data_IF_476295700969
#
_entry.id   IF_476295700969
#
_cell.length_a   1.000
_cell.length_b   1.000
_cell.length_c   1.000
_cell.angle_alpha   90.00
_cell.angle_beta   90.00
_cell.angle_gamma   90.00
#
_symmetry.space_group_name_H-M   'P 1'
#
loop_
_entity.id
_entity.type
_entity.pdbx_description
1 polymer ?
#
# COMPACT_ATOMS: atom_id res chain seq x y z
N UNK A 1 3.70 1.06 8.41
CA UNK A 1 4.43 1.82 9.02
C UNK A 1 5.00 1.61 10.46
N UNK A 2 6.35 0.79 10.82
CA UNK A 2 7.27 0.70 11.80
C UNK A 2 8.32 1.05 12.02
N UNK A 3 8.06 2.07 13.09
CA UNK A 3 9.41 3.25 13.09
C UNK A 3 9.94 3.46 11.70
N UNK A 4 9.42 4.41 11.34
CA UNK A 4 9.38 4.74 9.79
C UNK A 4 9.67 6.31 9.90
N UNK A 5 10.21 6.74 11.02
CA UNK A 5 10.11 8.47 11.39
C UNK A 5 10.65 9.10 10.57
N UNK A 6 11.55 8.88 9.67
CA UNK A 6 12.58 9.36 8.45
C UNK A 6 11.78 9.89 7.03
N UNK A 7 11.11 8.62 6.55
CA UNK A 7 10.36 8.37 5.26
C UNK A 7 8.91 8.58 5.07
N UNK A 8 8.26 8.35 6.33
CA UNK A 8 6.83 8.17 6.71
C UNK A 8 6.19 9.21 6.01
N UNK A 9 6.77 10.57 6.27
CA UNK A 9 5.62 12.05 5.62
C UNK A 9 5.61 11.96 4.44
N UNK A 10 7.09 11.44 3.07
CA UNK A 10 7.06 11.53 1.84
C UNK A 10 6.26 10.54 1.66
N UNK A 11 6.64 9.02 2.39
CA UNK A 11 5.48 8.47 1.48
C UNK A 11 4.32 8.72 1.49
N UNK A 12 3.23 9.12 2.40
CA UNK A 12 2.45 9.38 2.83
C UNK A 12 1.99 10.80 1.65
N UNK A 13 2.81 11.92 1.16
CA UNK A 13 2.62 12.79 0.15
C UNK A 13 2.59 12.26 -0.86
N UNK A 14 3.38 11.28 -1.48
CA UNK A 14 3.19 10.67 -2.85
C UNK A 14 2.61 9.91 -2.69
N UNK A 15 1.67 9.01 -1.62
CA UNK A 15 0.40 8.51 -1.87
C UNK A 15 -0.92 9.46 -2.32
N UNK A 16 -0.77 10.69 -1.33
CA UNK A 16 -1.61 11.25 -1.67
C UNK A 16 -2.01 12.00 -3.21
N UNK A 17 -0.77 12.03 -3.70
CA UNK A 17 -0.13 12.38 -5.08
C UNK A 17 -0.88 11.68 -6.30
N UNK A 18 -1.81 10.42 -6.05
CA UNK A 18 -1.73 9.31 -6.94
C UNK A 18 -3.85 10.16 -7.59
N UNK A 19 -3.42 9.91 -8.81
CA UNK A 19 -4.51 10.06 -9.87
C UNK A 19 -5.54 9.32 -9.40
N UNK A 20 -6.05 9.27 -8.73
CA UNK A 20 -7.59 8.81 -8.51
C UNK A 20 -8.86 9.64 -8.23
N UNK A 21 -9.68 9.51 -8.73
CA UNK A 21 -10.87 10.49 -8.54
C UNK A 21 -11.20 10.75 -6.64
N UNK A 22 -11.67 9.32 -6.45
CA UNK A 22 -12.10 9.03 -5.40
C UNK A 22 -11.54 7.86 -4.17
N UNK A 23 -10.39 7.94 -3.45
CA UNK A 23 -9.82 7.21 -2.27
C UNK A 23 -9.24 7.98 -1.31
N UNK A 24 -9.08 6.88 -0.17
CA UNK A 24 -8.82 7.18 1.13
C UNK A 24 -7.17 6.38 1.39
N UNK A 25 -6.52 7.33 2.27
CA UNK A 25 -5.22 6.80 2.36
C UNK A 25 -5.26 6.23 3.82
N UNK A 26 -4.92 5.39 4.33
CA UNK A 26 -5.02 5.05 5.50
C UNK A 26 -3.86 4.12 5.93
N UNK A 27 -3.03 4.95 7.34
CA UNK A 27 -1.68 4.66 7.42
C UNK A 27 -2.28 3.76 8.45
N UNK A 28 -1.34 3.09 9.00
CA UNK A 28 -1.57 1.87 10.37
C UNK A 28 0.21 2.36 10.94
N UNK A 29 0.12 2.60 11.97
CA UNK A 29 1.13 2.74 12.57
C UNK A 29 1.04 1.41 13.72
N UNK A 30 2.09 0.83 13.46
CA UNK A 30 1.65 -0.91 14.48
C UNK A 30 2.80 -0.70 15.68
N UNK A 31 2.14 0.18 16.46
CA UNK A 31 3.15 0.51 17.85
C UNK A 31 4.46 0.46 17.44
N UNK A 32 4.92 1.65 16.68
CA UNK A 32 5.89 2.53 16.70
C UNK A 32 6.33 2.92 18.50
N UNK A 33 7.98 2.90 18.23
CA UNK A 33 8.50 3.38 19.15
C UNK A 33 9.32 4.86 19.12
N UNK A 34 9.48 5.01 17.64
CA UNK A 34 9.93 6.57 17.74
C UNK A 34 9.01 7.12 17.18
N UNK A 35 9.68 8.34 16.51
CA UNK A 35 8.71 9.61 16.07
C UNK A 35 7.66 9.67 15.27
N UNK A 36 7.70 8.19 14.68
CA UNK A 36 6.27 8.07 13.51
C UNK A 36 4.94 8.68 13.66
N UNK A 37 4.55 8.65 14.51
CA UNK A 37 3.39 8.73 14.85
C UNK A 37 3.61 10.49 15.19
N UNK A 38 4.19 11.00 16.05
CA UNK A 38 4.31 12.93 16.36
C UNK A 38 4.92 13.02 14.46
N UNK A 39 5.45 13.04 13.72
CA UNK A 39 5.71 13.50 13.18
C UNK A 39 4.81 13.06 11.73
N UNK A 40 4.17 12.38 11.26
CA UNK A 40 2.66 12.50 11.13
C UNK A 40 1.48 13.58 11.28
N UNK A 41 1.35 13.63 12.81
CA UNK A 41 0.71 14.46 13.44
C UNK A 41 0.80 16.04 13.63
N UNK A 42 2.29 16.26 13.09
CA UNK A 42 3.06 17.28 13.22
C UNK A 42 2.69 17.97 11.55
N UNK A 43 2.97 17.40 10.73
CA UNK A 43 2.97 17.25 9.28
C UNK A 43 1.41 17.78 8.54
N UNK A 44 0.10 16.45 9.18
CA UNK A 44 -0.77 16.62 8.71
C UNK A 44 -1.58 17.60 9.41
N UNK A 45 -1.23 18.21 10.34
CA UNK A 45 -2.34 18.47 11.90
C UNK A 45 -3.13 17.71 11.91
N UNK A 46 -3.16 16.52 12.49
CA UNK A 46 -3.60 14.88 12.68
C UNK A 46 -4.88 15.68 14.08
N UNK A 47 -5.94 15.02 14.01
CA UNK A 47 -6.50 15.22 15.13
C UNK A 47 -7.45 14.05 15.48
N UNK A 48 -7.71 13.60 16.60
CA UNK A 48 -8.09 12.32 16.92
C UNK A 48 -9.50 12.46 16.33
N UNK A 49 -9.99 11.68 16.35
CA UNK A 49 -11.76 11.05 15.78
C UNK A 49 -11.98 9.97 16.36
N UNK A 50 -13.37 9.90 16.04
CA UNK A 50 -14.00 8.54 16.31
C UNK A 50 -14.56 8.21 15.09
N UNK A 51 -14.82 7.05 14.35
CA UNK A 51 -15.30 6.67 13.15
C UNK A 51 -15.60 4.85 13.65
N UNK A 52 -16.94 4.40 13.33
CA UNK A 52 -17.30 3.24 13.91
C UNK A 52 -16.89 2.38 12.61
N UNK A 53 -16.66 1.58 13.12
CA UNK A 53 -15.46 0.78 11.65
C UNK A 53 -16.05 -0.71 12.41
N UNK A 54 -16.33 -1.90 11.44
CA UNK A 54 -16.69 -3.36 11.49
C UNK A 54 -15.15 -4.28 11.91
N UNK A 55 -15.38 -5.05 12.98
CA UNK A 55 -14.48 -5.73 13.47
C UNK A 55 -14.38 -7.18 12.70
N UNK A 56 -14.29 -7.18 11.21
CA UNK A 56 -15.08 -8.49 11.30
C UNK A 56 -13.05 -9.80 10.92
N UNK A 57 -11.84 -8.64 10.99
CA UNK A 57 -10.76 -9.47 11.05
C UNK A 57 -10.20 -9.37 12.46
N UNK A 58 -9.37 -10.12 13.08
CA UNK A 58 -8.44 -10.09 14.18
C UNK A 58 -7.21 -9.56 13.80
N UNK A 59 -7.10 -8.15 14.95
CA UNK A 59 -6.04 -7.50 14.84
C UNK A 59 -5.39 -7.08 16.29
N UNK A 60 -4.46 -6.73 17.01
CA UNK A 60 -4.37 -6.10 17.76
C UNK A 60 -4.68 -4.32 18.57
N UNK A 61 -5.07 -4.57 19.76
CA UNK A 61 -6.24 -3.28 19.98
C UNK A 61 -5.49 -1.78 19.34
N UNK A 62 -6.82 -1.41 18.54
CA UNK A 62 -6.26 0.57 18.22
C UNK A 62 -6.52 0.94 19.30
N UNK A 63 -5.57 1.59 18.99
CA UNK A 63 -5.16 2.78 20.66
C UNK A 63 -5.73 4.09 20.16
N UNK A 64 -6.16 4.58 19.12
CA UNK A 64 -6.77 5.41 18.27
C UNK A 64 -6.81 6.04 16.79
N UNK A 65 -7.59 6.70 16.20
CA UNK A 65 -7.64 7.05 14.85
C UNK A 65 -7.66 8.57 14.88
N UNK A 66 -6.53 8.89 13.76
CA UNK A 66 -6.43 10.28 13.84
C UNK A 66 -6.96 10.57 12.48
N UNK A 67 -7.52 12.22 11.64
CA UNK A 67 -7.97 12.40 10.60
C UNK A 67 -7.35 14.33 10.34
N UNK A 68 -6.89 14.57 9.35
CA UNK A 68 -6.40 15.36 9.09
C UNK A 68 -7.84 16.28 8.55
N UNK A 69 -7.78 17.79 9.39
CA UNK A 69 -8.86 18.54 8.60
C UNK A 69 -8.47 19.35 7.50
N UNK A 70 -7.22 18.96 7.05
CA UNK A 70 -6.71 19.68 5.78
C UNK A 70 -6.67 18.96 4.51
N UNK A 71 -6.23 17.40 4.75
CA UNK A 71 -6.39 16.53 4.08
C UNK A 71 -7.86 15.47 4.73
N UNK A 72 -8.77 15.69 3.95
CA UNK A 72 -9.60 14.77 3.96
C UNK A 72 -9.41 13.47 3.46
N UNK A 73 -8.94 12.87 2.61
CA UNK A 73 -8.32 11.65 2.40
C UNK A 73 -7.00 11.37 3.15
N UNK A 74 -7.00 11.51 4.28
CA UNK A 74 -5.85 10.78 5.20
C UNK A 74 -6.44 10.19 6.54
N UNK A 75 -6.03 8.80 6.65
CA UNK A 75 -6.70 8.75 7.63
C UNK A 75 -5.31 8.17 8.77
N UNK A 76 -5.02 7.94 9.88
CA UNK A 76 -3.57 7.13 10.29
C UNK A 76 -4.71 6.49 11.69
N UNK A 77 -4.09 4.99 11.49
CA UNK A 77 -4.51 4.10 12.66
C UNK A 77 -3.26 4.23 13.91
N UNK A 78 -3.67 4.30 14.48
CA UNK A 78 -2.22 3.64 15.90
C UNK A 78 -3.28 2.67 16.81
N UNK A 79 -2.03 1.54 16.54
CA UNK A 79 -2.59 0.01 17.35
C UNK A 79 -1.13 -0.55 17.94
N UNK A 80 -2.02 -1.19 18.87
CA UNK A 80 -0.31 -2.06 19.11
C UNK A 80 0.36 -2.76 18.60
N UNK A 81 1.68 -2.75 18.62
CA UNK A 81 2.50 -4.19 17.96
C UNK A 81 1.75 -5.69 17.59
N UNK A 82 1.22 -5.82 16.16
CA UNK A 82 1.04 -7.15 16.04
C UNK A 82 2.04 -7.52 14.63
N UNK A 83 2.56 -7.00 14.11
CA UNK A 83 2.96 -7.03 12.88
C UNK A 83 2.17 -6.67 11.79
N UNK A 84 3.11 -7.18 10.12
CA UNK A 84 2.49 -6.48 9.03
C UNK A 84 1.04 -7.38 8.86
N UNK A 85 0.76 -8.70 8.84
CA UNK A 85 -0.37 -9.08 8.65
C UNK A 85 -1.58 -8.37 9.62
N UNK A 86 -0.92 -8.31 11.09
CA UNK A 86 -2.68 -7.95 11.91
C UNK A 86 -2.38 -6.32 11.48
N UNK A 87 -1.40 -5.71 11.21
CA UNK A 87 -1.44 -4.27 10.61
C UNK A 87 -2.27 -3.77 9.82
N UNK A 88 -2.31 -5.08 8.89
CA UNK A 88 -3.26 -4.92 7.41
C UNK A 88 -4.15 -5.14 7.52
N UNK A 89 -4.84 -6.39 8.14
CA UNK A 89 -6.16 -6.49 9.15
C UNK A 89 -7.18 -5.62 9.83
N UNK A 90 -6.32 -4.57 10.79
CA UNK A 90 -6.89 -3.30 11.01
C UNK A 90 -6.99 -2.43 10.22
N UNK A 91 -6.22 -2.08 8.86
CA UNK A 91 -6.68 -1.27 7.96
C UNK A 91 -7.87 -1.90 7.25
N UNK A 92 -7.93 -3.13 6.92
CA UNK A 92 -9.76 -3.59 6.20
C UNK A 92 -10.81 -3.67 7.07
N UNK A 93 -10.34 -3.34 8.27
CA UNK A 93 -11.64 -3.22 9.03
C UNK A 93 -11.85 -1.73 9.18
N UNK A 94 -11.38 -0.75 9.07
CA UNK A 94 -11.29 0.61 9.27
C UNK A 94 -11.88 1.23 7.92
N UNK A 95 -11.27 0.11 6.59
CA UNK A 95 -11.81 0.78 5.96
C UNK A 95 -13.18 0.59 4.79
N UNK A 96 -13.77 1.27 4.31
CA UNK A 96 -15.47 1.79 3.64
C UNK A 96 -15.31 1.02 2.33
N UNK A 97 -14.43 1.74 1.48
CA UNK A 97 -14.24 1.13 0.17
C UNK A 97 -14.39 -0.09 -0.39
N UNK A 98 -15.09 -0.41 -1.34
CA UNK A 98 -15.31 -2.61 -1.39
C UNK A 98 -13.86 -2.63 -1.81
N UNK A 99 -13.07 -2.01 -2.63
CA UNK A 99 -11.81 -2.27 -3.16
C UNK A 99 -10.73 -1.67 -2.05
N UNK A 100 -9.68 -2.30 -1.45
CA UNK A 100 -8.31 -1.50 -1.03
C UNK A 100 -7.20 -1.97 -1.33
N UNK A 101 -6.47 -1.18 -1.31
CA UNK A 101 -4.93 -1.47 -1.85
C UNK A 101 -3.96 -1.96 -0.71
N UNK A 102 -3.12 -2.87 -0.36
CA UNK A 102 -1.84 -2.91 0.21
C UNK A 102 -0.61 -2.16 -0.26
N UNK A 103 0.29 -1.10 0.20
CA UNK A 103 1.53 -0.66 -0.16
C UNK A 103 2.32 -0.61 0.46
N UNK A 104 3.56 -1.34 0.63
CA UNK A 104 4.62 -1.05 1.56
C UNK A 104 5.19 0.24 1.51
N UNK A 105 5.59 0.68 2.77
CA UNK A 105 5.93 1.81 3.48
C UNK A 105 6.88 2.44 2.39
N UNK A 106 7.85 1.73 2.25
CA UNK A 106 9.00 2.14 1.17
C UNK A 106 8.83 1.90 -0.45
N UNK A 107 7.35 2.21 -0.85
CA UNK A 107 7.47 1.81 -2.08
C UNK A 107 6.56 3.13 -2.97
N UNK A 108 7.12 3.20 -4.22
CA UNK A 108 6.67 4.16 -4.92
C UNK A 108 5.70 3.84 -6.33
N UNK A 109 4.52 4.57 -6.31
CA UNK A 109 3.20 4.03 -7.21
C UNK A 109 3.82 5.08 -8.13
N UNK A 110 3.34 4.46 -9.48
CA UNK A 110 3.24 6.06 -10.30
C UNK A 110 1.56 6.36 -10.50
N UNK A 111 1.70 7.68 -10.97
CA UNK A 111 0.12 8.66 -10.45
C UNK A 111 -0.94 7.55 -10.69
N UNK A 112 -0.96 7.24 -12.06
CA UNK A 112 -2.08 6.67 -12.62
C UNK A 112 -2.49 4.73 -12.52
N UNK A 113 -1.21 4.26 -11.15
CA UNK A 113 -1.00 2.92 -11.07
C UNK A 113 -2.64 2.60 -10.64
N UNK A 114 -3.39 3.30 -9.47
CA UNK A 114 -4.52 2.63 -8.82
C UNK A 114 -5.56 2.96 -10.09
N UNK A 115 -5.65 3.90 -11.04
CA UNK A 115 -6.78 3.83 -12.42
C UNK A 115 -6.41 2.37 -13.02
N UNK A 116 -4.83 2.08 -13.40
CA UNK A 116 -4.97 0.79 -14.01
C UNK A 116 -5.08 -0.61 -13.40
N UNK A 117 -4.62 -0.27 -11.73
CA UNK A 117 -5.52 -1.55 -11.10
C UNK A 117 -6.72 -1.58 -10.87
N UNK A 118 -7.89 -0.75 -11.05
CA UNK A 118 -9.18 -0.73 -10.78
C UNK A 118 -9.73 -1.18 -11.84
N UNK A 119 -8.66 -0.72 -13.21
CA UNK A 119 -9.71 -1.23 -14.84
C UNK A 119 -10.24 -2.81 -14.50
N UNK A 120 -9.41 -4.38 -14.32
CA UNK A 120 -9.67 -5.21 -14.16
C UNK A 120 -10.91 -5.41 -13.13
N UNK A 121 -11.42 -4.92 -12.42
CA UNK A 121 -12.49 -4.73 -11.51
C UNK A 121 -13.69 -4.79 -12.09
N UNK A 122 -13.74 -3.50 -13.20
CA UNK A 122 -14.40 -2.87 -14.18
C UNK A 122 -14.97 -3.92 -15.42
N UNK A 123 -13.91 -4.17 -16.17
CA UNK A 123 -13.89 -4.83 -16.66
C UNK A 123 -14.60 -6.44 -16.53
N UNK A 124 -14.35 -7.08 -15.75
CA UNK A 124 -14.84 -8.58 -15.05
C UNK A 124 -15.59 -8.39 -13.88
N UNK A 125 -16.42 -7.66 -13.21
CA UNK A 125 -16.49 -7.53 -11.48
C UNK A 125 -17.33 -8.65 -10.87
N UNK A 126 -17.50 -9.61 -11.60
CA UNK A 126 -17.78 -11.25 -11.07
C UNK A 126 -16.96 -11.64 -10.88
N UNK A 127 -15.91 -11.92 -11.59
CA UNK A 127 -14.52 -13.01 -11.72
C UNK A 127 -13.09 -12.25 -10.81
N UNK A 128 -13.25 -10.75 -11.22
CA UNK A 128 -11.97 -10.23 -10.49
C UNK A 128 -11.95 -10.26 -9.10
N UNK A 129 -11.01 -11.25 -8.17
CA UNK A 129 -10.75 -11.48 -6.93
C UNK A 129 -9.62 -10.31 -6.73
N UNK A 130 -8.67 -10.05 -7.05
CA UNK A 130 -7.73 -9.51 -6.75
C UNK A 130 -6.92 -9.26 -8.20
N UNK A 131 -5.67 -7.61 -8.14
CA UNK A 131 -4.88 -7.47 -9.37
C UNK A 131 -3.85 -7.28 -8.43
N UNK A 132 -2.27 -7.90 -9.10
CA UNK A 132 -1.21 -7.35 -8.64
C UNK A 132 -0.53 -6.40 -9.62
N UNK A 133 0.34 -5.40 -8.69
CA UNK A 133 1.17 -4.56 -9.90
C UNK A 133 2.45 -5.49 -10.31
N UNK A 134 2.44 -4.78 -11.03
CA UNK A 134 4.64 -4.78 -11.25
C UNK A 134 5.00 -4.06 -11.53
N UNK A 135 6.33 -4.78 -9.82
CA UNK A 135 6.94 -3.93 -9.23
C UNK A 135 8.21 -4.16 -9.87
N UNK A 136 9.13 -3.05 -9.88
CA UNK A 136 10.52 -2.81 -10.47
C UNK A 136 11.26 -2.07 -9.49
N UNK A 137 12.20 -2.61 -9.40
CA UNK A 137 13.34 -2.10 -8.38
C UNK A 137 13.53 -0.74 -8.76
N UNK A 138 13.59 0.01 -7.54
CA UNK A 138 13.86 1.66 -7.91
C UNK A 138 15.88 1.89 -8.05
N UNK A 139 16.60 1.09 -7.66
CA UNK A 139 17.78 0.78 -6.76
C UNK A 139 18.88 1.90 -8.40
N UNK A 140 19.14 3.04 -8.13
CA UNK A 140 19.72 3.72 -9.15
C UNK A 140 18.85 4.42 -10.01
N UNK A 141 17.90 4.42 -10.07
CA UNK A 141 16.85 5.41 -10.54
C UNK A 141 16.76 6.36 -9.78
N UNK A 142 17.21 8.07 -10.52
CA UNK A 142 16.34 9.07 -9.70
C UNK A 142 14.96 9.39 -9.20
N UNK A 143 15.00 9.30 -7.83
CA UNK A 143 13.21 9.71 -7.53
C UNK A 143 13.98 11.22 -7.06
N UNK A 144 12.59 12.06 -7.46
CA UNK A 144 12.26 13.30 -7.03
C UNK A 144 10.76 13.50 -6.63
N UNK A 145 10.91 13.87 -5.49
CA UNK A 145 9.09 14.34 -4.97
C UNK A 145 8.31 13.21 -4.81
N UNK A 146 8.81 11.49 -4.59
CA UNK A 146 7.97 10.40 -4.66
C UNK A 146 7.50 10.17 -6.60
N UNK A 147 8.51 10.35 -7.24
CA UNK A 147 8.15 10.01 -8.57
C UNK A 147 9.44 9.80 -8.96
N UNK A 148 9.60 8.36 -10.08
CA UNK A 148 10.87 7.72 -10.87
C UNK A 148 11.12 8.77 -11.57
N UNK A 149 12.14 9.78 -11.98
CA UNK A 149 12.44 10.51 -13.21
C UNK A 149 13.51 9.73 -14.35
N UNK A 150 14.12 9.09 -13.62
CA UNK A 150 14.84 8.57 -14.67
C UNK A 150 15.54 6.94 -14.29
N UNK A 151 15.29 6.29 -15.17
CA UNK A 151 15.87 4.38 -14.24
C UNK A 151 16.84 4.46 -15.19
N UNK A 152 17.73 4.05 -14.31
CA UNK A 152 19.35 3.80 -14.38
C UNK A 152 19.80 2.39 -13.74
N UNK A 153 20.27 1.75 -15.06
CA UNK A 153 21.10 0.21 -15.21
C UNK A 153 22.06 0.66 -13.74
N UNK A 154 22.10 0.14 -12.95
CA UNK A 154 23.30 0.20 -11.40
C UNK A 154 24.46 -0.26 -12.09
N UNK A 155 25.41 0.44 -12.00
CA UNK A 155 26.72 0.16 -12.71
C UNK A 155 27.55 -0.67 -12.74
N UNK A 156 27.31 -1.62 -10.84
CA UNK A 156 27.89 -2.44 -9.84
C UNK A 156 27.24 -4.25 -10.05
N UNK A 157 28.32 -4.74 -10.41
CA UNK A 157 27.52 -6.12 -11.07
C UNK A 157 26.75 -6.96 -9.87
N UNK A 158 26.30 -6.94 -8.61
CA UNK A 158 25.61 -7.33 -7.80
C UNK A 158 24.14 -6.67 -7.56
N UNK A 159 24.06 -5.50 -8.05
CA UNK A 159 22.84 -4.58 -8.17
C UNK A 159 22.37 -4.84 -9.71
N UNK A 160 23.31 -4.87 -10.57
CA UNK A 160 22.68 -5.14 -11.67
C UNK A 160 22.36 -6.85 -11.94
N UNK A 161 22.95 -7.53 -11.79
CA UNK A 161 22.54 -8.92 -11.23
C UNK A 161 21.11 -9.13 -10.90
N UNK A 162 21.15 -8.32 -9.50
CA UNK A 162 19.66 -8.07 -8.90
C UNK A 162 18.58 -7.81 -9.75
N UNK A 163 18.89 -6.83 -10.84
CA UNK A 163 17.66 -5.94 -11.86
C UNK A 163 17.69 -6.63 -12.59
N UNK A 164 18.97 -7.79 -13.14
CA UNK A 164 18.35 -8.77 -14.56
C UNK A 164 17.42 -9.65 -14.18
N UNK A 165 17.55 -10.18 -12.86
CA UNK A 165 16.92 -11.48 -12.02
C UNK A 165 15.34 -11.04 -11.76
N UNK A 166 15.31 -9.88 -11.31
CA UNK A 166 13.98 -9.03 -11.03
C UNK A 166 13.50 -9.16 -12.73
N UNK A 167 13.93 -8.38 -13.50
CA UNK A 167 13.25 -8.46 -14.46
C UNK A 167 12.65 -9.73 -15.65
N UNK A 168 13.87 -10.66 -14.96
CA UNK A 168 13.74 -11.97 -15.74
C UNK A 168 12.68 -12.78 -14.75
N UNK A 169 12.60 -12.84 -13.44
CA UNK A 169 11.43 -13.36 -13.12
C UNK A 169 10.30 -13.30 -12.80
N UNK A 170 10.03 -11.85 -12.64
CA UNK A 170 8.89 -10.86 -12.21
C UNK A 170 7.60 -10.77 -13.87
N UNK A 171 9.14 -10.36 -14.64
CA UNK A 171 7.95 -9.65 -15.63
C UNK A 171 7.58 -10.42 -16.71
N UNK A 172 8.44 -11.95 -17.69
CA UNK A 172 8.39 -12.64 -18.32
C UNK A 172 7.30 -13.37 -17.61
N UNK A 173 7.32 -14.37 -16.39
CA UNK A 173 6.44 -15.31 -15.74
C UNK A 173 5.14 -14.40 -15.70
N UNK A 174 5.31 -13.40 -14.99
CA UNK A 174 4.18 -12.34 -14.60
C UNK A 174 3.05 -12.36 -15.98
N UNK A 175 4.04 -11.96 -16.85
CA UNK A 175 2.97 -11.34 -17.90
C UNK A 175 3.15 -12.16 -18.87
N UNK A 176 3.14 -13.71 -18.85
CA UNK A 176 2.53 -14.75 -19.48
C UNK A 176 1.27 -15.02 -18.39
N UNK A 177 1.58 -15.61 -17.69
CA UNK A 177 0.50 -15.76 -16.07
C UNK A 177 -0.75 -15.13 -16.12
N UNK A 178 -0.79 -13.78 -16.13
CA UNK A 178 -1.88 -12.62 -16.55
C UNK A 178 -2.37 -13.11 -17.67
N UNK A 179 -1.47 -13.08 -18.81
CA UNK A 179 -2.39 -13.03 -20.12
C UNK A 179 -3.24 -14.45 -20.29
N UNK A 180 -3.41 -15.50 -19.33
CA UNK A 180 -3.72 -16.19 -19.10
C UNK A 180 -5.01 -16.46 -17.76
N UNK A 181 -4.66 -15.49 -17.54
CA UNK A 181 -5.80 -15.26 -16.05
C UNK A 181 -5.16 -16.15 -14.93
N UNK A 182 -4.09 -16.78 -14.90
CA UNK A 182 -3.42 -17.33 -13.64
C UNK A 182 -2.41 -16.98 -13.06
N UNK A 183 -2.07 -16.07 -12.78
CA UNK A 183 -1.17 -15.10 -11.62
C UNK A 183 -1.81 -15.75 -10.41
N UNK A 184 -0.32 -16.88 -10.15
CA UNK A 184 -0.37 -17.68 -9.17
C UNK A 184 -0.14 -16.88 -7.57
N UNK A 185 0.60 -15.46 -7.42
CA UNK A 185 0.81 -14.62 -6.13
C UNK A 185 0.76 -13.81 -6.29
N UNK A 186 -0.10 -12.50 -5.64
CA UNK A 186 -0.17 -11.45 -5.91
C UNK A 186 1.18 -10.91 -4.99
N UNK A 187 1.54 -9.77 -5.51
CA UNK A 187 3.55 -9.12 -4.68
C UNK A 187 2.42 -8.44 -3.08
N UNK A 188 3.23 -8.49 -2.22
CA UNK A 188 2.79 -8.20 -0.59
C UNK A 188 3.33 -7.07 -0.98
N UNK A 189 3.96 -6.04 -1.58
CA UNK A 189 4.38 -4.91 -1.42
C UNK A 189 3.08 -4.02 -2.74
N UNK A 190 2.21 -4.16 -3.79
CA UNK A 190 1.48 -3.50 -3.80
C UNK A 190 0.12 -4.59 -4.84
N UNK A 191 -0.93 -4.69 -3.87
CA UNK A 191 -1.91 -5.26 -4.62
C UNK A 191 -3.25 -4.79 -4.17
N UNK A 192 -4.19 -5.20 -5.31
CA UNK A 192 -5.78 -4.83 -5.04
C UNK A 192 -6.73 -5.68 -4.53
N UNK A 193 -7.56 -5.74 -3.77
CA UNK A 193 -8.17 -6.73 -3.44
C UNK A 193 -10.11 -6.31 -3.22
N UNK A 194 -10.77 -7.24 -3.66
CA UNK A 194 -11.97 -7.22 -3.03
C UNK A 194 -11.79 -7.22 -1.49
N UNK A 195 -12.52 -6.25 -0.61
CA UNK A 195 -12.43 -6.08 0.88
C UNK A 195 -13.69 -7.66 1.49
N UNK A 196 -14.76 -7.79 0.41
CA UNK A 196 -15.82 -9.20 0.92
C UNK A 196 -15.03 -10.07 0.83
N UNK A 197 -14.20 -10.57 0.02
CA UNK A 197 -13.30 -11.96 -0.20
C UNK A 197 -12.37 -11.96 0.39
N UNK A 198 -11.42 -10.93 0.99
CA UNK A 198 -10.43 -11.19 1.82
C UNK A 198 -11.11 -11.20 3.42
N UNK A 199 -12.24 -10.38 3.49
CA UNK A 199 -12.82 -11.02 4.54
C UNK A 199 -13.67 -12.24 4.89
N UNK A 200 -14.42 -12.71 3.43
CA UNK A 200 -14.36 -14.33 3.95
C UNK A 200 -13.39 -15.32 4.16
N UNK A 201 -12.60 -14.75 3.72
CA UNK A 201 -11.18 -15.99 3.54
C UNK A 201 -10.42 -16.05 5.18
N UNK A 202 -10.87 -14.82 5.74
CA UNK A 202 -10.24 -14.71 7.12
C UNK A 202 -9.06 -13.83 7.20
N UNK A 203 -8.72 -13.02 6.16
CA UNK A 203 -7.50 -12.13 6.23
C UNK A 203 -6.06 -12.32 6.15
N UNK A 204 -5.78 -11.28 6.39
CA UNK A 204 -4.00 -11.51 6.46
C UNK A 204 -3.65 -13.12 8.08
N UNK A 205 -2.35 -13.41 7.33
CA UNK A 205 -2.33 -14.71 8.33
C UNK A 205 -0.69 -14.74 8.57
#
# INVERSE_FOLDING_TARGET
>A
AYNEALNVVDSVHSMLALEYPNFEVVVINDGSKDETLQRLIDAFKLVKFQRPFEEALAHQPIRGLYSSPITERLFVVDKENGGKADAQNAGINVCRAPLFCVIDGDSILEPDALMRAAQPFIDDPERTIAVGGTIRIANGSRIEAGRVREIHLPRRLLPLFQVVEYLRAFLMARLAWSSINTLMLVSGAFGMFRRAEVVAVGGFT
#
